data_IF_224877730992
#
_entry.id   IF_224877730992
#
_cell.length_a   1.000
_cell.length_b   1.000
_cell.length_c   1.000
_cell.angle_alpha   90.00
_cell.angle_beta   90.00
_cell.angle_gamma   90.00
#
_symmetry.space_group_name_H-M   'P 1'
#
loop_
_entity.id
_entity.type
_entity.pdbx_description
1 polymer ?
#
# COMPACT_ATOMS: atom_id res chain seq x y z
N UNK A 1 -35.85 -9.02 -36.96
CA UNK A 1 -35.30 -8.06 -37.65
C UNK A 1 -33.69 -8.40 -37.14
N UNK A 2 -32.44 -8.97 -38.44
CA UNK A 2 -32.13 -9.62 -37.55
C UNK A 2 -30.58 -8.66 -37.40
N UNK A 3 -30.01 -9.08 -36.61
CA UNK A 3 -28.51 -8.87 -35.80
C UNK A 3 -27.83 -7.85 -36.61
N UNK A 4 -27.70 -8.56 -38.19
CA UNK A 4 -26.73 -7.81 -39.24
C UNK A 4 -27.72 -6.25 -39.56
N UNK A 5 -28.93 -6.39 -39.91
CA UNK A 5 -29.78 -5.50 -40.46
C UNK A 5 -29.83 -4.40 -39.25
N UNK A 6 -29.71 -4.53 -37.99
CA UNK A 6 -29.68 -3.72 -37.09
C UNK A 6 -28.34 -2.61 -36.51
N UNK A 7 -27.37 -3.66 -36.88
CA UNK A 7 -25.84 -3.14 -37.39
C UNK A 7 -25.85 -2.32 -38.27
N UNK A 8 -26.43 -2.61 -39.15
CA UNK A 8 -26.48 -1.71 -40.60
C UNK A 8 -26.76 -0.81 -40.62
N UNK A 9 -28.39 -0.82 -39.76
CA UNK A 9 -29.16 0.68 -39.47
C UNK A 9 -28.55 1.86 -39.00
N UNK A 10 -27.63 1.13 -38.33
CA UNK A 10 -26.80 2.29 -37.07
C UNK A 10 -25.26 2.49 -37.41
N UNK A 11 -24.40 1.81 -39.00
CA UNK A 11 -23.70 2.15 -39.21
C UNK A 11 -22.81 3.65 -39.38
N UNK A 12 -23.10 4.50 -39.29
CA UNK A 12 -22.74 5.84 -39.49
C UNK A 12 -22.64 6.07 -38.08
N UNK A 13 -23.28 5.80 -37.16
CA UNK A 13 -22.47 6.16 -35.30
C UNK A 13 -21.52 5.08 -35.26
N UNK A 14 -21.16 3.99 -35.96
CA UNK A 14 -20.13 2.95 -35.37
C UNK A 14 -19.00 3.49 -35.96
N UNK A 15 -19.35 4.19 -37.37
CA UNK A 15 -17.64 4.54 -38.31
C UNK A 15 -17.34 6.19 -37.28
N UNK A 16 -18.47 6.77 -37.02
CA UNK A 16 -18.03 8.32 -35.70
C UNK A 16 -17.16 7.44 -34.80
N UNK A 17 -17.43 6.46 -34.00
CA UNK A 17 -17.21 6.11 -32.96
C UNK A 17 -15.87 5.36 -33.31
N UNK A 18 -15.58 5.13 -33.90
CA UNK A 18 -14.45 3.97 -34.42
C UNK A 18 -13.20 5.06 -34.95
N UNK A 19 -13.49 6.14 -35.79
CA UNK A 19 -12.68 7.12 -35.78
C UNK A 19 -12.37 7.75 -34.84
N UNK A 20 -13.01 8.51 -34.14
CA UNK A 20 -12.80 8.88 -32.67
C UNK A 20 -12.21 7.96 -31.95
N UNK A 21 -11.82 6.67 -31.24
CA UNK A 21 -11.82 5.78 -30.80
C UNK A 21 -9.94 5.53 -31.65
N UNK A 22 -9.88 5.38 -33.18
CA UNK A 22 -8.51 5.59 -33.41
C UNK A 22 -7.66 6.83 -32.86
N UNK A 23 -8.44 7.92 -33.39
CA UNK A 23 -7.76 9.22 -33.18
C UNK A 23 -7.33 9.94 -31.60
N UNK A 24 -7.96 8.85 -30.77
CA UNK A 24 -7.60 8.64 -29.65
C UNK A 24 -7.05 8.26 -28.49
N UNK A 25 -6.96 6.52 -29.39
CA UNK A 25 -6.40 5.75 -28.72
C UNK A 25 -4.72 5.58 -28.49
N UNK A 26 -3.79 6.82 -28.74
CA UNK A 26 -2.44 7.00 -28.22
C UNK A 26 -2.12 7.18 -27.12
N UNK A 27 -3.53 8.20 -26.43
CA UNK A 27 -3.28 8.50 -25.06
C UNK A 27 -3.32 7.72 -24.11
N UNK A 28 -3.48 6.38 -24.85
CA UNK A 28 -3.52 5.38 -23.66
C UNK A 28 -1.78 4.38 -22.97
N UNK A 29 -1.49 4.73 -23.88
CA UNK A 29 -0.36 4.59 -24.46
C UNK A 29 0.78 5.75 -23.60
N UNK A 30 0.68 6.85 -24.27
CA UNK A 30 1.64 8.11 -23.71
C UNK A 30 0.90 8.46 -22.35
N UNK A 31 -0.04 8.39 -21.83
CA UNK A 31 -0.23 8.78 -20.12
C UNK A 31 0.67 8.52 -18.76
N UNK A 32 1.05 6.95 -18.84
CA UNK A 32 1.96 6.63 -17.89
C UNK A 32 3.29 7.05 -18.09
N UNK A 33 3.41 7.23 -19.46
CA UNK A 33 5.59 7.59 -19.64
C UNK A 33 4.94 9.20 -19.07
N UNK A 34 4.21 9.88 -19.72
CA UNK A 34 4.18 11.46 -19.04
C UNK A 34 4.15 11.41 -17.88
N UNK A 35 3.19 10.76 -17.00
CA UNK A 35 3.13 10.70 -15.58
C UNK A 35 4.57 10.51 -15.40
N UNK A 36 5.09 9.14 -15.37
CA UNK A 36 7.03 8.93 -14.86
C UNK A 36 7.60 10.30 -15.57
N UNK A 37 7.47 10.80 -16.94
CA UNK A 37 8.49 12.03 -16.71
C UNK A 37 8.50 12.79 -15.91
N UNK A 38 7.11 13.30 -15.63
CA UNK A 38 6.78 14.23 -14.96
C UNK A 38 7.62 14.21 -13.51
N UNK A 39 6.86 12.68 -12.83
CA UNK A 39 8.09 12.36 -11.30
C UNK A 39 8.84 12.72 -11.42
N UNK A 40 9.69 12.17 -12.70
CA UNK A 40 11.53 12.13 -12.53
C UNK A 40 11.82 13.90 -12.54
N UNK A 41 10.98 14.34 -13.14
CA UNK A 41 11.64 15.64 -13.45
C UNK A 41 11.28 16.74 -11.99
N UNK A 42 10.35 16.26 -11.19
CA UNK A 42 9.95 17.21 -9.65
C UNK A 42 10.88 16.64 -8.94
N UNK A 43 10.83 14.89 -8.76
CA UNK A 43 12.55 14.22 -8.26
C UNK A 43 14.12 15.18 -8.19
N UNK A 44 13.98 15.62 -10.13
CA UNK A 44 15.60 16.02 -10.35
C UNK A 44 15.21 17.75 -9.28
N UNK A 45 13.87 18.57 -9.85
CA UNK A 45 13.68 19.66 -9.00
C UNK A 45 14.14 19.78 -7.86
N UNK A 46 13.88 18.97 -7.16
CA UNK A 46 13.74 18.26 -5.27
C UNK A 46 15.07 18.17 -4.90
N UNK A 47 15.89 17.56 -5.48
CA UNK A 47 17.14 17.67 -5.06
C UNK A 47 17.89 18.38 -5.55
N UNK A 48 17.92 19.01 -6.54
CA UNK A 48 18.47 20.45 -7.35
C UNK A 48 18.21 21.74 -5.73
N UNK A 49 16.97 21.69 -5.41
CA UNK A 49 16.40 22.83 -4.57
C UNK A 49 17.45 22.09 -3.47
N UNK A 50 17.81 20.91 -2.91
CA UNK A 50 18.45 20.86 -2.00
C UNK A 50 20.18 20.80 -1.96
N UNK A 51 20.62 20.76 -2.76
CA UNK A 51 21.95 21.09 -3.16
C UNK A 51 22.32 22.28 -3.61
N UNK A 52 20.93 23.55 -3.43
CA UNK A 52 20.66 24.99 -3.17
C UNK A 52 20.86 25.31 -2.03
N UNK A 53 20.43 24.63 -1.39
CA UNK A 53 20.06 24.78 0.12
C UNK A 53 21.63 24.88 0.67
N UNK A 54 22.00 23.59 0.39
CA UNK A 54 23.79 23.27 1.00
C UNK A 54 24.50 24.18 0.51
N UNK A 55 24.53 24.47 -0.51
CA UNK A 55 25.73 25.94 -1.01
C UNK A 55 25.41 27.47 -0.64
N UNK A 56 24.03 27.74 -0.08
CA UNK A 56 23.34 28.79 0.61
C UNK A 56 23.80 28.69 2.11
N UNK A 57 24.01 27.67 2.18
CA UNK A 57 24.48 27.45 3.92
C UNK A 57 26.00 27.29 3.51
N UNK A 58 26.61 27.11 3.18
CA UNK A 58 28.53 27.06 2.75
C UNK A 58 28.79 28.82 2.30
N UNK A 59 27.84 29.19 1.08
CA UNK A 59 28.07 30.89 0.99
C UNK A 59 27.97 31.59 2.26
N UNK A 60 27.22 31.56 3.17
CA UNK A 60 26.37 32.09 4.40
C UNK A 60 27.93 32.33 5.37
N UNK A 61 28.46 30.73 5.29
CA UNK A 61 29.43 30.82 6.14
C UNK A 61 30.89 31.26 5.80
N UNK A 62 31.07 31.08 4.78
CA UNK A 62 32.06 31.75 4.12
C UNK A 62 32.47 33.29 4.38
N UNK A 63 31.13 34.01 4.15
CA UNK A 63 30.50 34.98 3.60
C UNK A 63 31.37 35.94 5.11
N UNK A 64 30.26 34.98 6.51
CA UNK A 64 30.32 35.35 7.56
C UNK A 64 32.42 35.51 7.76
N UNK A 65 33.19 34.35 7.54
CA UNK A 65 34.56 35.01 7.97
C UNK A 65 35.22 35.27 6.78
N UNK A 66 34.62 35.53 6.02
CA UNK A 66 35.20 37.10 5.04
C UNK A 66 35.08 38.27 5.71
N UNK A 67 33.69 38.44 6.50
CA UNK A 67 33.41 39.15 7.12
C UNK A 67 33.85 39.72 8.46
N UNK A 68 34.13 38.39 9.18
CA UNK A 68 34.69 39.07 10.40
C UNK A 68 36.59 38.86 10.12
N UNK A 69 37.19 38.83 8.94
CA UNK A 69 38.45 39.20 8.30
C UNK A 69 38.57 40.27 7.85
N UNK A 70 37.34 41.53 7.53
CA UNK A 70 37.08 42.76 7.18
C UNK A 70 36.70 43.25 8.29
N UNK A 71 36.01 42.94 9.38
CA UNK A 71 35.43 43.40 10.50
C UNK A 71 36.08 43.77 11.83
N UNK A 72 36.62 42.74 12.22
CA UNK A 72 37.88 42.96 13.72
C UNK A 72 38.64 44.14 13.34
N UNK A 73 38.72 44.45 14.15
CA UNK A 73 39.62 46.11 14.33
C UNK A 73 41.44 45.26 14.74
N UNK A 74 41.87 45.23 13.58
CA UNK A 74 43.51 44.73 13.58
C UNK A 74 44.59 45.72 13.02
N UNK A 75 43.76 47.56 13.12
CA UNK A 75 44.47 48.40 12.54
C UNK A 75 46.23 48.38 13.46
N UNK A 76 46.23 47.74 14.19
CA UNK A 76 47.64 47.68 14.85
C UNK A 76 48.20 45.88 14.80
N UNK A 77 47.48 44.79 13.93
CA UNK A 77 48.42 44.36 13.65
C UNK A 77 48.37 44.01 11.65
N UNK A 78 47.79 45.09 11.49
CA UNK A 78 48.37 45.16 9.71
C UNK A 78 49.10 45.64 9.36
N UNK A 79 49.60 46.99 9.58
CA UNK A 79 50.87 46.98 9.52
C UNK A 79 52.52 46.00 9.71
N UNK A 80 52.11 45.11 10.84
CA UNK A 80 53.26 43.98 10.74
C UNK A 80 53.21 42.93 10.10
N UNK A 81 52.03 42.77 9.15
CA UNK A 81 51.41 41.05 8.28
C UNK A 81 50.84 41.54 7.67
N UNK A 82 50.33 42.82 7.03
CA UNK A 82 50.12 43.04 5.37
C UNK A 82 49.95 42.15 4.48
N UNK A 83 50.84 41.91 3.89
CA UNK A 83 51.38 40.68 2.84
C UNK A 83 50.66 39.60 2.93
N UNK A 84 50.62 38.87 3.80
CA UNK A 84 50.37 37.71 4.84
C UNK A 84 48.22 37.45 4.80
N UNK A 85 47.57 39.22 5.28
CA UNK A 85 46.01 39.26 5.33
C UNK A 85 45.89 39.30 4.07
N UNK A 86 46.31 39.67 3.11
CA UNK A 86 46.01 40.51 1.71
C UNK A 86 45.83 38.98 0.77
N UNK A 87 47.12 38.24 1.19
CA UNK A 87 47.06 36.87 0.31
C UNK A 87 46.04 35.89 1.21
N UNK A 88 45.49 36.01 2.45
CA UNK A 88 44.64 35.19 3.06
C UNK A 88 42.79 35.73 2.74
N UNK A 89 43.07 37.05 2.16
CA UNK A 89 41.61 37.79 2.04
C UNK A 89 41.53 37.25 0.07
N UNK A 90 42.09 36.90 -0.29
CA UNK A 90 42.25 36.66 -1.71
C UNK A 90 41.90 35.38 -2.01
N UNK A 91 42.31 34.11 -1.23
CA UNK A 91 42.38 33.14 -1.00
C UNK A 91 40.82 32.94 -0.78
N UNK A 92 40.55 33.37 0.86
CA UNK A 92 38.75 33.36 0.86
C UNK A 92 38.28 33.92 0.27
N UNK A 93 38.29 34.96 -0.61
CA UNK A 93 37.64 35.72 -1.90
C UNK A 93 37.41 34.53 -2.81
N UNK A 94 38.60 33.70 -3.52
CA UNK A 94 38.35 33.05 -4.11
C UNK A 94 37.47 32.01 -3.95
N UNK A 95 37.49 31.67 -2.93
CA UNK A 95 36.80 30.21 -2.15
C UNK A 95 35.14 30.76 -2.17
N UNK A 96 34.65 31.95 -1.60
CA UNK A 96 33.47 32.31 -1.59
C UNK A 96 32.98 32.51 -2.87
N UNK A 97 33.65 32.90 -4.05
CA UNK A 97 33.28 33.32 -5.16
C UNK A 97 32.89 31.94 -5.92
N UNK A 98 33.87 30.75 -6.02
CA UNK A 98 33.25 29.38 -6.41
C UNK A 98 32.22 28.90 -6.05
N UNK A 99 31.95 28.81 -4.81
CA UNK A 99 30.72 28.40 -4.05
C UNK A 99 29.44 29.19 -4.08
N UNK A 100 29.58 30.53 -4.61
CA UNK A 100 28.45 31.57 -5.18
C UNK A 100 28.15 31.27 -6.42
N UNK A 101 29.27 31.22 -7.27
CA UNK A 101 29.25 30.15 -8.85
C UNK A 101 28.19 29.66 -8.97
N UNK A 102 28.81 28.03 -7.99
CA UNK A 102 27.92 27.22 -7.86
C UNK A 102 26.66 26.96 -7.74
N UNK A 103 26.31 28.53 -6.34
CA UNK A 103 24.99 28.20 -5.94
C UNK A 103 24.14 28.92 -7.68
N UNK A 104 24.76 29.93 -8.04
CA UNK A 104 24.15 30.34 -9.49
C UNK A 104 23.73 29.29 -10.02
N UNK A 105 24.90 28.50 -10.48
CA UNK A 105 24.35 27.49 -11.76
C UNK A 105 23.72 26.44 -11.36
N UNK A 106 23.19 25.71 -9.88
CA UNK A 106 22.08 25.28 -9.66
C UNK A 106 20.97 26.21 -9.35
N UNK A 107 21.32 27.34 -9.17
CA UNK A 107 19.82 27.94 -9.55
C UNK A 107 19.05 28.26 -10.96
N UNK A 108 19.75 28.55 -11.93
CA UNK A 108 20.11 28.58 -13.22
C UNK A 108 19.04 27.12 -14.18
N UNK A 109 19.82 25.79 -13.41
CA UNK A 109 19.47 24.55 -13.88
C UNK A 109 18.08 24.46 -13.14
N UNK A 110 18.20 25.08 -12.02
CA UNK A 110 16.88 24.76 -11.26
C UNK A 110 15.33 25.47 -11.69
N UNK A 111 15.66 26.72 -13.08
CA UNK A 111 14.79 27.50 -13.30
C UNK A 111 14.73 26.97 -14.80
N UNK A 112 15.60 25.90 -15.20
CA UNK A 112 15.16 25.13 -16.82
C UNK A 112 14.25 24.33 -16.18
N UNK A 113 14.72 23.14 -15.12
CA UNK A 113 14.09 22.39 -14.37
C UNK A 113 12.03 22.95 -14.43
N UNK A 114 12.40 23.85 -13.72
CA UNK A 114 10.79 24.25 -13.59
C UNK A 114 10.41 24.85 -14.84
N UNK A 115 10.57 24.98 -15.74
CA UNK A 115 10.20 25.18 -17.40
C UNK A 115 9.88 23.84 -17.50
N UNK A 116 10.74 22.90 -18.07
CA UNK A 116 10.64 21.60 -17.88
C UNK A 116 9.46 21.00 -17.34
N UNK A 117 8.85 20.80 -16.09
CA UNK A 117 8.03 20.71 -15.37
C UNK A 117 6.70 21.49 -16.30
N UNK A 118 6.75 22.34 -15.98
CA UNK A 118 5.54 23.63 -16.71
C UNK A 118 4.85 23.29 -18.03
N UNK A 119 6.02 22.83 -18.93
CA UNK A 119 5.78 21.73 -20.19
C UNK A 119 5.31 20.55 -19.94
N UNK A 120 5.63 19.65 -19.22
CA UNK A 120 5.52 18.34 -19.38
C UNK A 120 4.11 18.47 -18.18
N UNK A 121 3.49 19.53 -17.50
CA UNK A 121 2.10 19.49 -16.97
C UNK A 121 1.21 19.77 -17.84
N UNK A 122 1.64 20.87 -18.89
CA UNK A 122 1.22 20.97 -20.42
C UNK A 122 0.51 19.89 -20.87
N UNK A 123 1.43 19.28 -21.31
CA UNK A 123 1.09 17.87 -21.71
C UNK A 123 0.90 16.90 -21.64
N UNK A 124 0.80 16.82 -20.15
CA UNK A 124 -0.06 15.77 -19.03
C UNK A 124 -1.67 16.37 -19.39
N UNK A 125 -2.22 17.61 -18.80
CA UNK A 125 -3.21 18.00 -19.03
C UNK A 125 -4.07 17.70 -20.31
N UNK A 126 -3.14 17.51 -21.65
CA UNK A 126 -3.55 17.69 -22.96
C UNK A 126 -3.54 15.81 -23.53
N UNK A 127 -2.60 14.82 -22.25
CA UNK A 127 -3.15 13.52 -22.82
C UNK A 127 -4.40 12.96 -21.98
N UNK A 128 -4.61 14.26 -20.65
CA UNK A 128 -5.58 13.53 -19.77
C UNK A 128 -7.06 14.14 -20.90
N UNK A 129 -6.70 14.93 -20.97
CA UNK A 129 -8.17 15.78 -21.83
C UNK A 129 -8.85 14.44 -23.21
N UNK A 130 -7.21 13.83 -23.89
CA UNK A 130 -7.61 13.00 -25.20
C UNK A 130 -7.61 11.51 -24.34
N UNK A 131 -7.21 11.09 -23.34
CA UNK A 131 -7.43 10.49 -22.28
C UNK A 131 -9.13 9.59 -21.93
N UNK A 132 -9.56 11.00 -21.52
CA UNK A 132 -11.17 11.00 -21.03
C UNK A 132 -11.98 11.16 -22.23
N UNK A 133 -11.57 11.57 -23.70
CA UNK A 133 -12.30 11.33 -24.89
C UNK A 133 -12.21 10.18 -25.14
N UNK A 134 -11.06 9.43 -25.13
CA UNK A 134 -11.01 7.85 -25.33
C UNK A 134 -11.78 7.12 -24.68
N UNK A 135 -11.53 7.09 -23.20
CA UNK A 135 -12.28 6.46 -22.07
C UNK A 135 -13.68 6.64 -22.27
N UNK A 136 -14.66 7.92 -22.77
CA UNK A 136 -15.82 8.20 -23.04
C UNK A 136 -16.29 7.68 -23.95
N UNK A 137 -15.55 7.40 -25.50
CA UNK A 137 -15.70 7.03 -26.76
C UNK A 137 -16.03 5.70 -26.68
N UNK A 138 -15.01 5.04 -25.92
CA UNK A 138 -14.94 3.42 -25.81
C UNK A 138 -15.98 3.02 -24.92
N UNK A 139 -16.27 3.66 -24.02
CA UNK A 139 -17.58 3.20 -23.31
C UNK A 139 -18.99 2.93 -24.06
N UNK A 140 -19.20 4.12 -24.99
CA UNK A 140 -19.76 4.08 -25.74
C UNK A 140 -20.25 3.18 -26.49
N UNK A 141 -18.98 2.94 -27.36
CA UNK A 141 -19.04 1.55 -27.88
C UNK A 141 -19.38 0.44 -27.39
N UNK A 142 -18.68 0.54 -26.14
CA UNK A 142 -19.04 -1.19 -25.37
C UNK A 142 -20.50 -1.07 -24.91
N UNK A 143 -21.26 0.34 -24.32
CA UNK A 143 -22.22 0.10 -24.18
C UNK A 143 -23.36 -0.10 -25.74
N UNK A 144 -22.93 0.36 -26.82
CA UNK A 144 -23.57 -0.33 -28.08
C UNK A 144 -23.31 -1.89 -28.41
N UNK A 145 -22.20 -2.23 -28.04
CA UNK A 145 -21.94 -3.38 -28.75
C UNK A 145 -23.04 -4.50 -27.57
N UNK A 146 -22.67 -4.00 -26.40
CA UNK A 146 -24.09 -5.10 -25.49
C UNK A 146 -25.15 -4.85 -25.52
N UNK A 147 -25.76 -3.79 -25.93
CA UNK A 147 -27.50 -3.75 -26.47
C UNK A 147 -27.42 -4.60 -27.58
N UNK A 148 -26.25 -4.63 -28.79
CA UNK A 148 -26.68 -5.65 -29.93
C UNK A 148 -26.56 -7.14 -29.86
N UNK A 149 -25.26 -7.08 -28.65
CA UNK A 149 -24.92 -8.67 -28.51
C UNK A 149 -25.59 -9.14 -27.10
N UNK A 150 -26.86 -8.58 -26.90
CA UNK A 150 -27.39 -8.89 -25.73
C UNK A 150 -27.94 -10.43 -25.48
N UNK A 151 -28.19 -11.48 -24.89
CA UNK A 151 -27.95 -12.60 -25.35
C UNK A 151 -27.65 -13.72 -26.27
N UNK A 152 -28.26 -14.87 -27.08
CA UNK A 152 -27.76 -15.63 -27.36
C UNK A 152 -27.73 -14.96 -29.07
N UNK A 153 -26.41 -14.96 -29.77
CA UNK A 153 -26.29 -14.67 -31.13
C UNK A 153 -26.26 -15.97 -31.80
N UNK A 154 -27.03 -16.28 -32.03
CA UNK A 154 -27.12 -17.99 -33.19
C UNK A 154 -25.94 -17.58 -34.32
N UNK A 155 -25.81 -16.36 -35.13
CA UNK A 155 -24.39 -16.23 -36.34
C UNK A 155 -23.48 -16.18 -35.81
N UNK A 156 -22.98 -16.28 -34.33
CA UNK A 156 -21.88 -15.54 -34.06
C UNK A 156 -21.77 -16.50 -32.70
N UNK A 157 -21.76 -18.22 -32.81
CA UNK A 157 -21.59 -18.56 -31.46
C UNK A 157 -20.51 -19.03 -31.14
N UNK A 158 -18.76 -18.33 -31.41
CA UNK A 158 -17.77 -18.53 -30.92
C UNK A 158 -18.19 -16.83 -29.86
N UNK A 159 -18.25 -15.68 -30.45
CA UNK A 159 -19.01 -14.75 -29.23
C UNK A 159 -19.39 -15.41 -28.64
N UNK A 160 -20.66 -15.78 -28.22
CA UNK A 160 -21.35 -16.30 -27.37
C UNK A 160 -19.86 -17.42 -26.13
N UNK A 161 -19.64 -18.14 -26.87
CA UNK A 161 -18.54 -18.84 -26.10
C UNK A 161 -17.84 -18.21 -25.33
N UNK A 162 -17.22 -16.88 -25.95
CA UNK A 162 -16.51 -16.13 -25.15
C UNK A 162 -16.86 -14.95 -24.24
N UNK A 163 -18.09 -14.84 -24.05
CA UNK A 163 -18.94 -13.62 -23.05
C UNK A 163 -18.96 -14.94 -22.16
N UNK A 164 -19.42 -16.69 -22.28
CA UNK A 164 -19.80 -16.96 -21.10
C UNK A 164 -18.91 -17.32 -20.49
N UNK A 165 -17.25 -17.57 -21.41
CA UNK A 165 -15.87 -17.79 -20.50
C UNK A 165 -15.55 -16.34 -19.61
N UNK A 166 -15.80 -15.46 -20.31
CA UNK A 166 -15.76 -14.15 -19.48
C UNK A 166 -16.46 -13.92 -17.93
N UNK A 167 -18.00 -14.16 -18.34
CA UNK A 167 -19.11 -14.48 -17.21
C UNK A 167 -18.10 -15.25 -15.95
N UNK A 168 -17.53 -16.44 -16.53
CA UNK A 168 -17.39 -17.51 -14.85
C UNK A 168 -16.34 -16.97 -14.74
N UNK A 169 -15.22 -16.11 -15.48
CA UNK A 169 -14.12 -15.98 -15.11
C UNK A 169 -13.96 -14.69 -13.98
N UNK A 170 -15.38 -13.68 -14.32
CA UNK A 170 -15.72 -12.68 -13.63
C UNK A 170 -16.27 -12.83 -12.21
N UNK A 171 -17.03 -13.92 -12.27
CA UNK A 171 -17.84 -14.26 -10.98
C UNK A 171 -17.06 -15.15 -10.25
N UNK A 172 -15.14 -16.13 -11.13
CA UNK A 172 -14.64 -16.32 -10.11
C UNK A 172 -13.31 -15.65 -9.38
N UNK A 173 -13.62 -13.99 -10.51
CA UNK A 173 -12.57 -13.04 -9.70
C UNK A 173 -13.49 -12.75 -8.11
N UNK A 174 -14.64 -12.26 -8.37
CA UNK A 174 -15.53 -11.90 -7.62
C UNK A 174 -15.19 -12.77 -6.15
N UNK A 175 -15.62 -14.35 -6.35
CA UNK A 175 -15.49 -15.24 -5.31
C UNK A 175 -14.04 -14.75 -4.48
N UNK A 176 -13.04 -14.91 -5.12
CA UNK A 176 -11.64 -14.64 -4.77
C UNK A 176 -11.71 -13.66 -3.87
N UNK A 177 -11.96 -12.28 -4.44
CA UNK A 177 -12.35 -11.08 -3.74
C UNK A 177 -12.88 -11.56 -2.63
N UNK A 178 -13.87 -12.00 -2.49
CA UNK A 178 -14.55 -12.15 -1.27
C UNK A 178 -13.87 -13.07 -0.63
N UNK A 179 -12.86 -14.23 -0.77
CA UNK A 179 -12.42 -14.91 -0.03
C UNK A 179 -11.01 -14.23 0.53
N UNK A 180 -10.77 -13.12 -0.05
CA UNK A 180 -8.72 -12.03 0.22
C UNK A 180 -9.72 -11.27 1.47
N UNK A 181 -11.01 -10.91 1.08
CA UNK A 181 -11.23 -10.16 2.05
C UNK A 181 -11.43 -10.71 3.41
N UNK A 182 -12.30 -11.86 3.59
CA UNK A 182 -12.14 -13.04 4.56
C UNK A 182 -10.64 -12.86 5.39
N UNK A 183 -10.27 -13.81 4.72
CA UNK A 183 -8.74 -13.96 5.41
C UNK A 183 -8.17 -12.52 5.57
N UNK A 184 -8.14 -11.53 5.07
CA UNK A 184 -7.23 -10.34 5.54
C UNK A 184 -7.88 -9.91 6.84
N UNK A 185 -9.29 -9.44 7.15
CA UNK A 185 -9.89 -9.68 8.10
C UNK A 185 -9.65 -10.66 9.12
N UNK A 186 -9.79 -11.60 8.94
CA UNK A 186 -9.63 -12.90 9.55
C UNK A 186 -7.97 -12.70 9.71
N UNK A 187 -6.82 -12.33 9.11
CA UNK A 187 -5.47 -12.21 9.86
C UNK A 187 -5.57 -11.18 10.49
N UNK A 188 -6.24 -9.64 10.44
CA UNK A 188 -6.05 -8.88 11.41
C UNK A 188 -6.40 -9.11 12.51
N UNK A 189 -7.24 -9.72 12.99
CA UNK A 189 -7.73 -10.32 14.30
C UNK A 189 -7.04 -11.25 14.60
N UNK A 190 -6.67 -12.43 14.20
CA UNK A 190 -5.69 -13.20 14.99
C UNK A 190 -4.23 -12.59 15.16
N UNK A 191 -3.94 -11.62 14.20
CA UNK A 191 -2.46 -10.49 14.83
C UNK A 191 -3.34 -9.61 16.43
N UNK A 192 -4.04 -9.28 16.27
CA UNK A 192 -4.57 -8.18 17.91
C UNK A 192 -4.82 -9.44 18.50
N UNK A 193 -5.46 -10.67 18.71
CA UNK A 193 -5.15 -11.92 19.77
C UNK A 193 -4.07 -12.37 19.99
N UNK A 194 -2.60 -12.67 19.16
CA UNK A 194 -1.72 -12.93 19.28
C UNK A 194 -1.10 -11.66 20.22
N UNK A 195 -1.24 -10.45 20.04
CA UNK A 195 -0.51 -9.34 20.64
C UNK A 195 -0.94 -8.87 22.22
N UNK A 196 -2.00 -9.28 22.23
CA UNK A 196 -2.90 -9.19 23.43
C UNK A 196 -2.84 -11.00 24.38
N UNK A 197 -2.39 -11.95 23.45
CA UNK A 197 -1.45 -12.72 24.60
C UNK A 197 -0.11 -12.78 24.76
N UNK A 198 0.51 -12.36 23.85
CA UNK A 198 1.78 -11.30 24.54
C UNK A 198 2.27 -10.49 25.35
N UNK A 199 0.97 -9.91 26.23
CA UNK A 199 0.63 -8.52 26.95
C UNK A 199 0.57 -9.74 28.17
N UNK A 200 -0.21 -10.68 28.04
CA UNK A 200 -1.06 -12.07 29.25
C UNK A 200 0.38 -12.44 29.77
N UNK A 201 1.09 -12.67 28.99
CA UNK A 201 2.45 -13.76 28.72
C UNK A 201 3.19 -12.74 30.35
N UNK A 202 3.53 -11.35 29.29
CA UNK A 202 4.23 -10.53 29.94
C UNK A 202 3.48 -10.60 31.64
N UNK A 203 2.58 -9.78 31.91
CA UNK A 203 2.01 -9.78 32.71
C UNK A 203 2.30 -11.01 33.94
N UNK A 204 1.80 -12.07 33.00
CA UNK A 204 1.95 -13.22 34.18
C UNK A 204 3.72 -13.83 35.02
N UNK A 205 4.43 -13.03 33.61
CA UNK A 205 6.05 -13.14 34.14
C UNK A 205 5.93 -12.30 35.08
N UNK A 206 5.67 -11.09 35.21
CA UNK A 206 6.12 -9.77 36.27
C UNK A 206 4.80 -9.95 37.43
N UNK A 207 3.95 -10.56 37.22
CA UNK A 207 3.20 -11.60 38.96
C UNK A 207 4.11 -12.70 39.19
N UNK A 208 4.47 -13.40 38.55
CA UNK A 208 5.86 -14.58 38.89
C UNK A 208 7.15 -13.84 39.59
N UNK A 209 7.22 -12.56 39.30
CA UNK A 209 8.94 -12.22 39.44
C UNK A 209 8.68 -11.31 40.98
N UNK A 210 7.10 -10.87 40.94
CA UNK A 210 6.47 -9.61 42.31
C UNK A 210 6.29 -11.05 43.52
N UNK A 211 5.78 -11.90 42.95
CA UNK A 211 5.28 -13.02 44.10
C UNK A 211 6.97 -13.71 44.17
N UNK A 212 7.68 -13.86 43.88
CA UNK A 212 9.06 -14.31 44.27
C UNK A 212 10.02 -13.37 44.97
N UNK A 213 9.38 -11.77 44.81
CA UNK A 213 10.32 -10.63 45.66
C UNK A 213 9.08 -10.63 47.03
N UNK A 214 8.29 -11.00 46.96
CA UNK A 214 7.25 -11.12 48.45
C UNK A 214 7.66 -12.21 49.33
N UNK A 215 7.86 -13.24 49.15
CA UNK A 215 8.78 -14.38 49.39
C UNK A 215 9.82 -14.44 49.93
N UNK A 216 11.06 -13.15 49.79
CA UNK A 216 11.77 -12.88 51.00
C UNK A 216 11.53 -11.49 51.24
N UNK A 217 10.30 -10.57 51.53
CA UNK A 217 9.91 -9.31 51.86
C UNK A 217 8.69 -9.29 52.24
N UNK A 218 8.48 -9.19 53.68
CA UNK A 218 7.05 -9.59 54.25
C UNK A 218 6.09 -7.71 54.11
N UNK A 219 5.96 -7.62 52.68
CA UNK A 219 5.18 -6.31 52.38
C UNK A 219 3.62 -6.09 51.40
N UNK A 220 3.22 -5.48 51.94
CA UNK A 220 1.89 -5.80 51.23
C UNK A 220 1.90 -5.00 50.12
N UNK A 221 2.80 -4.18 49.75
CA UNK A 221 2.93 -3.50 48.37
C UNK A 221 3.04 -4.69 46.90
N UNK A 222 3.86 -5.77 47.60
CA UNK A 222 3.92 -6.51 46.40
C UNK A 222 3.13 -7.46 46.07
N UNK A 223 1.97 -7.48 46.82
CA UNK A 223 0.69 -8.12 46.96
C UNK A 223 -0.01 -7.19 45.77
N UNK A 224 -0.18 -5.78 46.26
CA UNK A 224 -1.26 -5.05 45.29
C UNK A 224 -0.29 -4.93 44.17
N UNK A 225 0.88 -5.13 43.93
CA UNK A 225 1.34 -5.45 42.32
C UNK A 225 1.01 -6.39 41.74
N UNK A 226 0.80 -7.79 42.33
CA UNK A 226 0.92 -9.12 41.88
C UNK A 226 -0.30 -9.03 41.39
N UNK A 227 -1.76 -8.61 42.34
CA UNK A 227 -3.30 -8.50 42.13
C UNK A 227 -3.45 -7.94 40.81
N UNK A 228 -2.79 -6.41 40.99
CA UNK A 228 -2.79 -5.49 39.00
C UNK A 228 -2.07 -6.18 38.06
N UNK A 229 -1.06 -7.18 38.24
CA UNK A 229 -0.50 -7.74 37.12
C UNK A 229 -1.71 -8.61 36.30
N UNK A 230 -2.44 -9.80 37.86
CA UNK A 230 -2.98 -10.78 36.99
C UNK A 230 -3.90 -10.30 36.58
N UNK A 231 -4.94 -8.80 37.10
CA UNK A 231 -5.96 -8.27 36.78
C UNK A 231 -5.51 -7.79 34.78
N UNK A 232 -4.37 -7.65 34.90
CA UNK A 232 -3.75 -6.98 33.63
C UNK A 232 -3.62 -8.51 32.42
N UNK A 233 -3.00 -9.39 33.31
CA UNK A 233 -2.93 -10.86 32.21
C UNK A 233 -4.47 -11.40 32.17
N UNK A 234 -5.53 -10.77 32.61
CA UNK A 234 -6.81 -11.46 32.52
C UNK A 234 -7.30 -10.52 31.60
N UNK A 235 -7.49 -9.52 31.69
CA UNK A 235 -8.00 -8.90 30.55
C UNK A 235 -7.58 -8.93 29.73
N UNK A 236 -6.17 -8.66 28.68
CA UNK A 236 -5.39 -9.27 27.90
C UNK A 236 -5.83 -10.73 27.10
N UNK A 237 -5.99 -11.95 28.16
CA UNK A 237 -6.54 -12.87 27.56
C UNK A 237 -7.75 -12.98 26.81
N UNK A 238 -8.80 -12.27 27.89
CA UNK A 238 -10.31 -12.27 27.71
C UNK A 238 -10.48 -11.39 26.08
N UNK A 239 -9.38 -10.55 25.57
CA UNK A 239 -9.81 -9.37 24.53
C UNK A 239 -9.25 -10.51 23.49
N UNK A 240 -7.88 -10.88 23.81
CA UNK A 240 -7.63 -12.50 22.58
C UNK A 240 -8.44 -13.54 22.07
N UNK A 241 -9.07 -13.78 23.37
CA UNK A 241 -10.09 -14.86 23.24
C UNK A 241 -11.33 -14.31 22.32
N UNK A 242 -11.59 -12.87 22.36
CA UNK A 242 -12.75 -12.20 21.30
C UNK A 242 -12.95 -12.12 20.47
N UNK A 243 -11.21 -11.68 20.05
CA UNK A 243 -11.00 -11.43 18.88
C UNK A 243 -10.78 -12.73 17.71
N UNK A 244 -10.44 -14.40 18.71
CA UNK A 244 -10.17 -15.26 18.18
C UNK A 244 -11.45 -15.77 17.88
N UNK A 245 -12.88 -15.50 18.48
CA UNK A 245 -14.34 -15.74 18.31
C UNK A 245 -14.66 -15.65 17.24
N UNK A 246 -14.47 -14.08 17.15
CA UNK A 246 -14.65 -12.79 16.15
C UNK A 246 -14.33 -13.21 14.75
N UNK A 247 -12.59 -13.90 14.71
CA UNK A 247 -12.05 -14.48 13.77
C UNK A 247 -12.34 -15.60 12.76
N UNK A 248 -12.89 -16.33 13.93
CA UNK A 248 -13.96 -17.74 13.74
C UNK A 248 -15.30 -17.61 13.12
N UNK A 249 -16.06 -16.69 13.60
CA UNK A 249 -17.38 -15.82 12.82
C UNK A 249 -17.58 -15.77 11.41
N UNK A 250 -16.33 -15.32 11.08
CA UNK A 250 -15.93 -14.82 9.61
C UNK A 250 -15.01 -15.91 9.09
N UNK A 251 -14.96 -17.15 9.62
CA UNK A 251 -13.94 -18.00 8.96
C UNK A 251 -13.92 -19.02 9.87
N UNK A 252 -15.10 -20.25 9.46
CA UNK A 252 -15.35 -21.32 10.53
C UNK A 252 -14.83 -22.29 10.17
N UNK A 253 -14.50 -22.47 9.33
CA UNK A 253 -12.95 -23.84 8.56
C UNK A 253 -11.62 -23.38 9.67
N UNK A 254 -11.45 -22.67 10.36
CA UNK A 254 -10.28 -22.12 10.80
C UNK A 254 -10.05 -23.28 12.00
N UNK A 255 -8.82 -23.86 11.94
CA UNK A 255 -8.06 -24.75 12.93
C UNK A 255 -8.68 -24.39 14.40
N UNK A 256 -8.92 -25.54 14.94
CA UNK A 256 -9.44 -24.85 16.47
C UNK A 256 -8.05 -24.67 17.52
N UNK A 257 -7.76 -22.94 17.92
CA UNK A 257 -6.93 -22.70 18.55
C UNK A 257 -6.72 -23.40 20.06
N UNK A 258 -7.62 -24.30 20.16
CA UNK A 258 -7.87 -24.29 21.92
C UNK A 258 -8.70 -23.73 22.77
N UNK A 259 -9.20 -23.76 23.62
CA UNK A 259 -9.86 -22.98 24.66
C UNK A 259 -8.49 -22.11 24.98
N UNK A 260 -8.46 -20.86 24.55
CA UNK A 260 -7.85 -19.39 25.28
C UNK A 260 -8.38 -19.21 25.92
N UNK A 261 -9.43 -19.61 26.74
CA UNK A 261 -9.83 -19.03 27.60
C UNK A 261 -8.69 -20.08 28.96
N UNK A 262 -8.17 -18.88 29.90
CA UNK A 262 -8.16 -19.08 31.20
C UNK A 262 -9.28 -19.65 31.94
N UNK A 263 -9.79 -20.89 31.70
CA UNK A 263 -11.35 -21.50 32.42
C UNK A 263 -11.73 -20.93 33.03
N UNK A 264 -12.71 -19.68 33.51
CA UNK A 264 -13.46 -19.04 34.10
C UNK A 264 -13.85 -19.92 35.62
N UNK A 265 -13.35 -20.82 35.57
CA UNK A 265 -14.31 -21.95 36.30
C UNK A 265 -13.10 -22.74 37.34
N UNK A 266 -12.01 -22.85 37.23
CA UNK A 266 -11.36 -22.96 38.24
C UNK A 266 -9.91 -22.64 38.82
N UNK A 267 -9.71 -21.04 38.42
CA UNK A 267 -8.44 -20.15 38.90
C UNK A 267 -8.72 -19.49 39.98
N UNK A 268 -9.96 -18.81 40.02
CA UNK A 268 -9.90 -17.75 41.28
C UNK A 268 -11.33 -17.02 41.69
N UNK A 269 -12.31 -17.68 42.02
CA UNK A 269 -13.36 -16.99 42.81
C UNK A 269 -14.35 -17.81 44.16
N UNK A 270 -14.00 -19.33 44.24
CA UNK A 270 -14.32 -19.69 45.43
C UNK A 270 -13.62 -19.94 46.53
N UNK A 271 -12.26 -19.88 46.12
CA UNK A 271 -11.04 -20.07 47.72
C UNK A 271 -9.98 -19.01 47.66
N UNK A 272 -10.25 -17.41 46.97
CA UNK A 272 -9.21 -17.01 46.99
C UNK A 272 -9.46 -15.64 48.01
N UNK A 273 -10.30 -15.42 48.74
CA UNK A 273 -10.69 -15.04 50.15
C UNK A 273 -10.85 -15.30 51.43
N UNK A 274 -10.07 -15.97 51.60
CA UNK A 274 -9.83 -16.77 52.67
C UNK A 274 -8.17 -17.32 53.14
N UNK A 275 -7.55 -17.06 52.72
CA UNK A 275 -6.34 -17.71 52.88
C UNK A 275 -5.38 -16.80 51.72
N UNK A 276 -4.27 -16.11 51.57
CA UNK A 276 -3.00 -16.00 51.38
C UNK A 276 -1.64 -16.86 51.72
N UNK A 277 -1.92 -18.04 52.55
CA UNK A 277 -1.22 -18.91 53.43
C UNK A 277 -0.44 -20.15 52.71
N UNK A 278 -0.27 -20.44 51.39
CA UNK A 278 0.52 -21.20 50.84
C UNK A 278 1.27 -20.71 49.69
N UNK A 279 2.48 -19.82 49.83
CA UNK A 279 2.88 -18.96 48.29
C UNK A 279 2.94 -19.90 47.48
N UNK A 280 3.38 -21.40 47.83
CA UNK A 280 3.63 -21.87 46.95
C UNK A 280 2.56 -23.00 45.91
N UNK A 281 1.63 -22.45 46.51
CA UNK A 281 0.20 -22.83 45.79
C UNK A 281 0.01 -21.90 44.94
N UNK A 282 0.32 -20.87 44.80
CA UNK A 282 -0.22 -19.53 44.33
C UNK A 282 0.67 -19.51 42.76
N UNK A 283 2.02 -19.30 43.11
CA UNK A 283 2.92 -19.92 42.30
C UNK A 283 3.00 -20.86 41.72
N UNK A 284 2.25 -22.01 41.68
CA UNK A 284 1.81 -22.93 41.04
C UNK A 284 1.06 -22.87 40.01
N UNK A 285 -0.10 -21.96 40.49
CA UNK A 285 -1.12 -21.44 39.42
C UNK A 285 -0.72 -20.30 38.65
N UNK A 286 0.02 -19.48 38.92
CA UNK A 286 0.53 -18.50 38.09
C UNK A 286 1.49 -19.43 36.70
N UNK A 287 2.69 -20.39 37.06
CA UNK A 287 3.18 -21.18 36.21
C UNK A 287 1.93 -21.98 35.42
N UNK A 288 0.48 -22.62 36.21
CA UNK A 288 0.06 -23.36 35.16
C UNK A 288 -1.08 -22.69 34.37
N UNK A 289 -0.88 -20.94 34.36
CA UNK A 289 -1.29 -20.23 33.45
C UNK A 289 -0.28 -19.95 32.20
N UNK A 290 0.49 -19.51 32.76
CA UNK A 290 1.76 -19.44 31.82
C UNK A 290 2.17 -20.25 31.04
N UNK A 291 1.54 -22.00 31.07
CA UNK A 291 2.39 -22.91 30.25
C UNK A 291 1.23 -22.66 29.57
N UNK A 292 -0.13 -22.91 29.86
CA UNK A 292 -1.12 -22.73 29.26
C UNK A 292 -1.36 -21.72 27.96
N UNK A 293 -0.85 -20.45 28.40
CA UNK A 293 -1.25 -19.38 27.44
C UNK A 293 0.31 -19.59 26.41
N UNK A 294 1.36 -20.21 27.15
CA UNK A 294 2.40 -20.09 26.63
C UNK A 294 2.14 -21.11 24.99
N UNK A 295 1.17 -22.16 25.71
CA UNK A 295 0.66 -23.09 24.27
C UNK A 295 -0.04 -22.52 23.54
N UNK A 296 -0.97 -21.49 24.09
CA UNK A 296 -1.80 -20.79 23.16
C UNK A 296 -1.29 -20.04 22.01
N UNK A 297 -0.40 -19.13 22.35
CA UNK A 297 0.46 -18.42 21.88
C UNK A 297 1.33 -18.62 20.84
N UNK A 298 1.81 -19.55 20.80
CA UNK A 298 2.14 -21.25 19.85
C UNK A 298 1.60 -21.84 18.53
N UNK A 299 0.09 -22.17 19.37
CA UNK A 299 -0.71 -22.62 18.20
C UNK A 299 -1.09 -21.98 17.38
N UNK A 300 -1.44 -20.47 18.00
CA UNK A 300 -1.88 -19.09 17.49
C UNK A 300 -0.93 -18.36 15.76
N UNK A 301 0.32 -18.72 16.72
CA UNK A 301 1.33 -18.21 15.56
C UNK A 301 1.55 -19.09 14.42
N UNK A 302 1.14 -20.42 14.76
CA UNK A 302 1.26 -21.70 13.67
C UNK A 302 -0.10 -20.82 13.13
N UNK A 303 -1.45 -20.85 13.78
CA UNK A 303 -2.62 -20.85 12.61
C UNK A 303 -2.14 -19.41 11.83
N UNK A 304 -1.69 -18.45 12.49
CA UNK A 304 -1.03 -16.85 11.60
C UNK A 304 -0.30 -17.43 10.37
N UNK A 305 0.99 -18.12 10.56
CA UNK A 305 1.45 -18.37 9.63
C UNK A 305 0.71 -19.16 8.27
N UNK A 306 -0.23 -20.01 8.58
CA UNK A 306 -1.09 -20.58 7.76
C UNK A 306 -2.16 -19.67 6.86
N UNK A 307 -2.59 -18.36 7.90
CA UNK A 307 -3.08 -17.76 7.39
C UNK A 307 -2.65 -16.97 6.55
N UNK A 308 -1.59 -16.51 6.71
CA UNK A 308 -0.94 -15.27 5.81
C UNK A 308 -0.26 -16.23 4.64
N UNK A 309 0.08 -17.47 4.86
CA UNK A 309 0.25 -18.49 2.95
C UNK A 309 -1.30 -18.48 2.44
N UNK A 310 -2.22 -18.63 3.11
CA UNK A 310 -3.43 -18.49 2.00
C UNK A 310 -4.10 -17.42 2.06
N UNK A 311 -3.56 -15.90 2.62
CA UNK A 311 -3.75 -15.12 2.23
C UNK A 311 -3.10 -14.39 0.78
N UNK A 312 -1.41 -14.43 1.18
CA UNK A 312 -0.60 -14.66 -0.12
C UNK A 312 -0.81 -15.27 -1.17
N UNK A 313 -1.44 -16.36 -1.39
CA UNK A 313 -2.10 -17.23 -2.31
C UNK A 313 -3.34 -17.10 -3.17
N UNK A 314 -4.20 -16.73 -1.94
CA UNK A 314 -5.26 -15.82 -2.53
C UNK A 314 -5.07 -14.61 -3.26
N UNK A 315 -4.47 -13.77 -2.67
CA UNK A 315 -3.67 -12.51 -3.28
C UNK A 315 -3.12 -12.56 -4.75
N UNK A 316 -2.18 -13.62 -4.76
CA UNK A 316 -1.51 -14.24 -6.14
C UNK A 316 -2.59 -14.44 -6.97
N UNK A 317 -3.59 -15.68 -6.35
CA UNK A 317 -4.58 -15.98 -7.43
C UNK A 317 -5.87 -15.26 -8.04
N UNK A 318 -6.01 -13.97 -6.80
CA UNK A 318 -7.24 -13.08 -7.38
C UNK A 318 -6.05 -12.04 -8.57
N UNK A 319 -4.75 -11.93 -8.47
CA UNK A 319 -4.52 -10.93 -9.57
C UNK A 319 -3.85 -11.02 -10.65
N UNK A 320 -3.81 -12.51 -10.46
CA UNK A 320 -3.70 -13.33 -11.64
C UNK A 320 -4.85 -13.46 -12.89
N UNK A 321 -6.21 -13.97 -11.78
CA UNK A 321 -7.28 -13.95 -12.55
C UNK A 321 -7.78 -12.39 -12.88
N UNK A 322 -6.94 -11.76 -11.75
CA UNK A 322 -7.76 -10.29 -12.80
C UNK A 322 -7.17 -9.82 -13.70
N UNK A 323 -6.01 -9.80 -14.11
CA UNK A 323 -5.31 -9.70 -15.09
C UNK A 323 -5.75 -10.54 -16.58
N UNK A 324 -6.52 -11.63 -16.19
CA UNK A 324 -6.51 -12.80 -16.81
C UNK A 324 -8.19 -12.37 -17.58
N UNK A 325 -9.58 -11.70 -16.45
CA UNK A 325 -10.69 -10.73 -16.96
C UNK A 325 -9.97 -9.77 -17.86
N UNK A 326 -9.11 -8.98 -17.19
CA UNK A 326 -9.01 -7.64 -18.24
C UNK A 326 -8.26 -8.61 -19.73
N UNK A 327 -7.95 -9.44 -19.91
CA UNK A 327 -7.43 -9.99 -21.38
C UNK A 327 -8.80 -10.36 -22.12
N UNK A 328 -9.27 -11.15 -21.51
CA UNK A 328 -10.49 -11.81 -22.15
C UNK A 328 -11.54 -10.87 -22.48
N UNK A 329 -11.92 -9.84 -21.35
CA UNK A 329 -12.35 -8.57 -21.53
C UNK A 329 -12.21 -7.64 -23.00
N UNK A 330 -11.18 -7.55 -23.08
CA UNK A 330 -10.43 -6.44 -24.21
C UNK A 330 -10.24 -7.53 -25.44
N UNK A 331 -10.17 -8.97 -25.39
CA UNK A 331 -10.29 -9.98 -26.69
C UNK A 331 -11.90 -9.90 -26.89
N UNK A 332 -12.49 -10.30 -25.98
CA UNK A 332 -14.01 -9.98 -26.39
C UNK A 332 -14.73 -8.91 -26.79
N UNK A 333 -14.16 -7.77 -26.67
CA UNK A 333 -14.83 -6.69 -27.49
C UNK A 333 -13.97 -6.62 -28.72
N UNK A 334 -12.96 -6.97 -28.47
CA UNK A 334 -12.05 -6.80 -30.44
C UNK A 334 -13.01 -7.98 -30.88
N UNK A 335 -13.31 -8.61 -30.55
CA UNK A 335 -14.10 -9.89 -31.45
C UNK A 335 -15.55 -9.28 -32.13
N UNK A 336 -16.48 -8.55 -31.18
CA UNK A 336 -17.38 -7.92 -31.14
C UNK A 336 -16.96 -6.96 -32.27
N UNK A 337 -15.54 -5.84 -32.28
CA UNK A 337 -15.95 -4.71 -32.72
C UNK A 337 -15.03 -5.56 -34.14
N UNK A 338 -14.56 -6.76 -34.15
CA UNK A 338 -14.47 -6.85 -35.77
C UNK A 338 -15.72 -7.36 -36.73
N UNK A 339 -16.35 -8.29 -35.94
CA UNK A 339 -17.56 -8.78 -36.68
C UNK A 339 -18.58 -7.63 -36.92
N UNK A 340 -18.35 -6.58 -36.31
CA UNK A 340 -19.48 -4.86 -36.59
C UNK A 340 -18.77 -4.66 -37.97
N UNK A 341 -17.51 -4.28 -37.62
CA UNK A 341 -16.41 -4.29 -39.01
C UNK A 341 -17.14 -4.63 -40.35
N UNK A 342 -17.19 -6.43 -39.97
CA UNK A 342 -17.42 -6.82 -41.26
C UNK A 342 -18.69 -7.17 -41.92
N UNK A 343 -19.67 -6.59 -41.01
CA UNK A 343 -21.07 -6.48 -41.51
C UNK A 343 -21.45 -4.98 -42.08
N UNK A 344 -20.42 -4.17 -41.36
CA UNK A 344 -20.45 -2.71 -41.68
C UNK A 344 -19.84 -2.29 -43.78
N UNK A 345 -18.97 -3.53 -43.57
CA UNK A 345 -17.39 -3.25 -44.54
C UNK A 345 -17.40 -4.37 -44.66
N UNK A 346 -18.82 -5.63 -45.46
CA UNK A 346 -18.12 -6.53 -45.94
C UNK A 346 -16.67 -7.20 -46.86
N UNK A 347 -15.92 -7.59 -46.85
CA UNK A 347 -14.80 -8.37 -47.72
C UNK A 347 -15.28 -8.28 -49.11
N UNK A 348 -14.25 -7.55 -50.39
CA UNK A 348 -14.73 -7.79 -51.64
C UNK A 348 -15.15 -9.42 -51.80
N UNK A 349 -15.87 -9.98 -52.57
CA UNK A 349 -16.03 -11.07 -52.98
C UNK A 349 -14.72 -11.25 -53.79
N UNK A 350 -14.14 -12.68 -53.27
CA UNK A 350 -13.03 -12.96 -53.69
C UNK A 350 -13.33 -13.65 -55.03
N UNK A 351 -12.92 -12.97 -55.93
CA UNK A 351 -12.62 -13.10 -57.81
C UNK A 351 -12.17 -14.56 -57.90
N UNK A 352 -13.51 -15.22 -57.95
CA UNK A 352 -12.96 -16.43 -58.69
C UNK A 352 -12.43 -16.50 -59.85
N UNK A 353 -11.08 -16.84 -59.90
CA UNK A 353 -10.36 -17.52 -61.14
C UNK A 353 -10.56 -18.56 -61.41
#
# INVERSE_FOLDING_TARGET
MSLEQQIQQESERFYVLFGRLSDTQWSEAAMPEVKSHLTALQNQARLTKNTINKFNMTVDKEYKRLADLKGHGVRHVWYQVRGKLEQRLDEQEKTWLREFEKCKEEEQRLAVLQEQINSAEQHLHQCQSTYEEYAKTKKELDELLEYYFFGVTPSYPDEDAMEQKLQKEKEHLITLQNYHRIFMHTFELLQKANQALKVSLRALNDALNMNTFDLFSDSSFADMAVSSYLAKARNASAQAQQFVNEARRLYPSMPHTGDLHIKQDNLVFNVIFDNIWTDMSMRKKIREALDRISHADAVLANILLEMKQKLNKCETDRDMTSKNVKRMAAEHFSARVAIVKNIIQPPPPYSTT
#
